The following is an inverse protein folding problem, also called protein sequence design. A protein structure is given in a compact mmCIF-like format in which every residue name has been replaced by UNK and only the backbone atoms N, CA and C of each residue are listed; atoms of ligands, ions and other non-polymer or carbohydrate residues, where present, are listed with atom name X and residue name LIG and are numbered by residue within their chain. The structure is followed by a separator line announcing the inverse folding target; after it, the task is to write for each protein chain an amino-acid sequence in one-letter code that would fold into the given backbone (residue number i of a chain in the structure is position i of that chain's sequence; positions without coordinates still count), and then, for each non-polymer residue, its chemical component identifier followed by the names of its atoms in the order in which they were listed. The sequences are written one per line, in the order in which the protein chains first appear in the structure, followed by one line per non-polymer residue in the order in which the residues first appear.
data_IF_483955134388
#
_entry.id   IF_483955134388
#
_cell.length_a   1.000
_cell.length_b   1.000
_cell.length_c   1.000
_cell.angle_alpha   90.00
_cell.angle_beta   90.00
_cell.angle_gamma   90.00
#
_symmetry.space_group_name_H-M   'P 1'
#
loop_
_entity.id
_entity.type
_entity.pdbx_description
1 polymer ?
#
# COMPACT_ATOMS: atom_id res chain seq x y z
N UNK A 1 13.47 3.80 32.11
CA UNK A 1 11.81 3.68 31.86
C UNK A 1 11.18 4.64 31.18
N UNK A 2 11.04 5.63 31.84
CA UNK A 2 10.11 7.01 31.36
C UNK A 2 10.32 7.35 29.86
N UNK A 3 11.77 7.69 29.34
CA UNK A 3 12.30 8.19 28.70
C UNK A 3 11.93 7.34 27.27
N UNK A 4 11.81 6.23 27.52
CA UNK A 4 11.82 4.78 26.31
C UNK A 4 10.66 4.61 26.08
N UNK A 5 9.79 4.92 27.30
CA UNK A 5 7.93 4.89 27.12
C UNK A 5 7.32 6.26 26.37
N UNK A 6 8.18 7.54 26.58
CA UNK A 6 7.78 8.71 26.01
C UNK A 6 8.34 8.40 24.43
N UNK A 7 9.65 7.57 24.15
CA UNK A 7 10.19 7.55 22.49
C UNK A 7 9.11 6.68 21.67
N UNK A 8 8.85 5.63 22.62
CA UNK A 8 7.78 4.22 21.96
C UNK A 8 6.25 5.60 21.41
N UNK A 9 6.24 5.72 22.39
CA UNK A 9 5.00 6.66 22.17
C UNK A 9 4.92 7.64 20.92
N UNK A 10 5.84 8.53 20.89
CA UNK A 10 6.28 9.77 19.68
C UNK A 10 6.40 8.70 18.46
N UNK A 11 7.15 7.54 18.45
CA UNK A 11 6.97 6.91 17.26
C UNK A 11 5.84 6.54 17.04
N UNK A 12 5.08 5.94 17.82
CA UNK A 12 3.80 5.24 17.94
C UNK A 12 3.14 6.32 16.55
N UNK A 13 3.12 7.49 17.37
CA UNK A 13 2.21 8.30 16.81
C UNK A 13 2.38 9.14 15.72
N UNK A 14 3.62 9.90 15.03
CA UNK A 14 4.61 9.32 14.37
C UNK A 14 4.09 8.81 13.02
N UNK A 15 3.98 6.95 13.23
CA UNK A 15 3.69 6.27 12.54
C UNK A 15 2.08 6.40 11.88
N UNK A 16 1.02 6.67 12.85
CA UNK A 16 -0.32 6.76 12.71
C UNK A 16 -0.69 7.96 11.58
N UNK A 17 0.23 9.23 11.82
CA UNK A 17 0.35 10.45 10.82
C UNK A 17 0.64 9.82 9.93
N UNK A 18 1.48 9.13 9.42
CA UNK A 18 2.25 8.73 7.79
C UNK A 18 1.00 7.68 7.55
N UNK A 19 0.16 7.11 8.11
CA UNK A 19 -0.73 6.48 7.63
C UNK A 19 -1.83 7.33 7.35
N UNK A 20 -2.00 8.24 7.45
CA UNK A 20 -3.09 9.30 6.82
C UNK A 20 -2.48 10.09 5.95
N UNK A 21 -1.00 9.92 5.85
CA UNK A 21 -0.61 11.08 4.51
C UNK A 21 -0.16 9.47 3.52
N UNK A 22 -0.43 8.65 3.83
CA UNK A 22 0.06 7.29 2.92
C UNK A 22 -1.55 7.49 2.33
N UNK A 23 -2.82 6.90 3.22
CA UNK A 23 -3.95 7.57 2.13
C UNK A 23 -4.51 8.46 1.65
N UNK A 24 -4.00 9.89 1.67
CA UNK A 24 -3.80 10.99 0.60
C UNK A 24 -2.86 10.24 -0.30
N UNK A 25 -1.98 10.09 -0.33
CA UNK A 25 -0.68 9.36 -1.50
C UNK A 25 -1.63 8.53 -2.36
N UNK A 26 -1.96 7.53 -1.78
CA UNK A 26 -2.84 6.38 -2.60
C UNK A 26 -4.18 6.92 -3.18
N UNK A 27 -4.79 8.21 -2.81
CA UNK A 27 -5.70 9.05 -3.53
C UNK A 27 -5.34 9.54 -4.89
N UNK A 28 -4.39 10.44 -4.71
CA UNK A 28 -3.19 10.98 -5.85
C UNK A 28 -3.09 9.92 -6.75
N UNK A 29 -2.35 8.68 -6.10
CA UNK A 29 -2.11 7.61 -7.31
C UNK A 29 -3.22 7.04 -7.98
N UNK A 30 -4.33 6.80 -7.43
CA UNK A 30 -5.62 6.44 -7.91
C UNK A 30 -6.44 7.23 -8.76
N UNK A 31 -6.33 8.63 -8.83
CA UNK A 31 -6.42 9.81 -9.99
C UNK A 31 -5.65 9.60 -11.06
N UNK A 32 -3.93 9.72 -10.20
CA UNK A 32 -3.00 9.46 -11.44
C UNK A 32 -2.95 8.46 -12.32
N UNK A 33 -3.82 7.23 -12.03
CA UNK A 33 -3.62 6.47 -12.73
C UNK A 33 -3.70 5.55 -14.11
N UNK A 34 -2.69 5.31 -14.89
CA UNK A 34 -3.11 5.58 -17.01
C UNK A 34 -4.73 4.88 -16.76
N UNK A 35 -5.51 5.28 -17.35
CA UNK A 35 -6.75 4.86 -17.56
C UNK A 35 -6.48 3.08 -18.82
N UNK A 36 -5.80 3.01 -19.41
CA UNK A 36 -5.60 2.05 -20.25
C UNK A 36 -4.99 0.58 -19.31
N UNK A 37 -4.38 0.99 -17.71
CA UNK A 37 -3.86 -0.03 -17.11
C UNK A 37 -5.48 -0.50 -16.58
N UNK A 38 -6.44 0.19 -16.29
CA UNK A 38 -7.32 -0.14 -15.68
C UNK A 38 -8.49 -0.71 -16.56
N UNK A 39 -8.44 -0.12 -17.67
CA UNK A 39 -9.39 -0.35 -19.09
C UNK A 39 -8.87 -2.08 -19.55
N UNK A 40 -7.58 -1.98 -18.94
CA UNK A 40 -6.61 -3.60 -20.74
C UNK A 40 -6.73 -4.78 -19.20
N UNK A 41 -6.35 -4.65 -17.97
CA UNK A 41 -6.48 -5.37 -16.81
C UNK A 41 -7.20 -5.14 -15.61
N UNK A 42 -7.91 -3.98 -15.37
CA UNK A 42 -9.17 -4.86 -14.29
C UNK A 42 -10.49 -5.22 -14.70
N UNK A 43 -10.32 -6.51 -15.54
CA UNK A 43 -11.79 -7.00 -15.91
C UNK A 43 -11.38 -8.68 -15.46
N UNK A 44 -12.14 -9.38 -16.13
CA UNK A 44 -12.13 -10.68 -15.88
C UNK A 44 -10.94 -11.27 -17.41
N UNK A 45 -10.30 -12.39 -17.48
CA UNK A 45 -10.01 -13.54 -16.16
C UNK A 45 -9.37 -13.57 -14.85
N UNK A 46 -8.03 -11.81 -14.95
CA UNK A 46 -7.93 -11.32 -13.89
C UNK A 46 -7.97 -11.04 -12.56
N UNK A 47 -9.56 -10.74 -12.72
CA UNK A 47 -10.46 -10.32 -11.28
C UNK A 47 -12.20 -10.99 -11.64
N UNK A 48 -12.35 -11.65 -10.43
CA UNK A 48 -13.84 -12.53 -10.44
C UNK A 48 -15.00 -11.34 -10.47
N UNK A 49 -15.93 -11.63 -10.75
CA UNK A 49 -17.17 -10.37 -10.29
C UNK A 49 -17.41 -9.53 -8.88
N UNK A 50 -16.76 -10.49 -8.21
CA UNK A 50 -17.48 -9.79 -6.88
C UNK A 50 -16.09 -8.73 -6.41
N UNK A 51 -14.85 -9.33 -6.92
CA UNK A 51 -13.15 -8.04 -6.94
C UNK A 51 -14.13 -6.68 -8.18
N UNK A 52 -14.52 -7.09 -9.21
CA UNK A 52 -14.79 -5.93 -10.15
C UNK A 52 -16.13 -5.17 -9.73
N UNK A 53 -17.04 -5.72 -8.97
CA UNK A 53 -17.84 -5.18 -8.34
C UNK A 53 -17.58 -4.27 -6.73
N UNK A 54 -16.91 -4.79 -6.12
CA UNK A 54 -16.33 -4.12 -4.66
C UNK A 54 -15.34 -2.83 -4.97
N UNK A 55 -14.37 -3.39 -6.12
CA UNK A 55 -13.01 -2.20 -6.52
C UNK A 55 -14.21 -1.01 -7.30
N UNK A 56 -14.80 -1.38 -8.11
CA UNK A 56 -15.24 0.07 -9.05
C UNK A 56 -15.52 1.10 -8.26
N UNK A 57 -16.33 1.37 -7.27
CA UNK A 57 -16.74 2.42 -6.45
C UNK A 57 -16.36 2.96 -5.31
N UNK A 58 -16.44 3.99 -5.01
CA UNK A 58 -15.80 4.42 -3.74
C UNK A 58 -16.35 3.89 -2.47
N UNK A 59 -14.97 3.59 -1.32
CA UNK A 59 -14.10 3.41 -1.15
C UNK A 59 -13.09 3.24 -1.60
N UNK A 60 -13.69 1.55 -2.25
CA UNK A 60 -12.59 0.76 -2.45
C UNK A 60 -12.24 0.45 -3.84
N UNK A 61 -12.38 1.46 -4.34
CA UNK A 61 -11.23 2.00 -5.94
C UNK A 61 -9.83 2.54 -5.39
N UNK A 62 -9.94 3.16 -4.47
CA UNK A 62 -8.14 3.29 -3.94
C UNK A 62 -7.81 1.68 -3.93
N UNK A 63 -8.03 0.93 -2.82
CA UNK A 63 -7.44 -0.55 -2.90
C UNK A 63 -7.32 -1.11 -4.40
N UNK A 64 -7.97 -0.79 -5.13
CA UNK A 64 -7.84 -0.72 -6.65
C UNK A 64 -6.61 -0.14 -6.68
N UNK A 65 -6.19 0.87 -7.00
CA UNK A 65 -4.88 1.62 -7.31
C UNK A 65 -4.23 0.73 -6.34
N UNK A 66 -3.95 0.90 -4.91
CA UNK A 66 -3.20 0.18 -4.85
C UNK A 66 -2.55 -1.54 -4.88
N UNK A 67 -3.91 -1.85 -5.43
CA UNK A 67 -3.38 -3.11 -5.90
C UNK A 67 -2.41 -3.61 -7.18
N UNK A 68 -3.17 -2.18 -7.96
CA UNK A 68 -2.04 -2.14 -9.32
C UNK A 68 -0.55 -1.14 -8.91
N UNK A 69 -0.70 -0.56 -7.93
CA UNK A 69 0.87 -0.03 -7.93
C UNK A 69 1.68 -1.24 -7.35
N UNK A 70 1.09 -2.06 -6.62
CA UNK A 70 1.63 -3.45 -6.08
C UNK A 70 2.24 -4.03 -7.45
N UNK A 71 1.19 -4.52 -8.35
CA UNK A 71 1.90 -4.86 -9.37
C UNK A 71 2.55 -4.46 -10.11
N UNK A 72 2.76 -3.16 -10.59
CA UNK A 72 3.91 -2.56 -10.94
C UNK A 72 5.12 -2.63 -10.68
N UNK A 73 5.24 -2.64 -9.11
CA UNK A 73 6.59 -2.55 -8.40
C UNK A 73 7.03 -4.13 -7.56
N UNK A 74 5.99 -5.21 -8.02
CA UNK A 74 5.92 -6.61 -7.69
C UNK A 74 5.16 -7.54 -8.57
N UNK A 75 5.93 -7.27 -10.02
CA UNK A 75 4.69 -8.25 -10.98
C UNK A 75 4.49 -9.50 -10.77
N UNK A 76 5.56 -10.25 -9.90
CA UNK A 76 4.92 -11.84 -9.32
C UNK A 76 3.96 -11.48 -8.61
N UNK A 77 3.27 -10.82 -7.51
CA UNK A 77 2.31 -10.81 -6.92
C UNK A 77 1.08 -10.62 -8.17
N UNK A 78 1.60 -10.64 -9.48
CA UNK A 78 0.07 -11.01 -10.61
C UNK A 78 0.02 -12.33 -11.02
N UNK A 79 1.15 -13.34 -11.05
CA UNK A 79 1.35 -14.69 -11.42
C UNK A 79 -0.04 -15.47 -10.92
N UNK A 80 -0.48 -15.35 -9.87
CA UNK A 80 -1.62 -16.07 -9.09
C UNK A 80 -2.85 -15.63 -9.96
N UNK A 81 -2.67 -14.66 -10.48
CA UNK A 81 -3.84 -14.17 -11.26
C UNK A 81 -4.11 -14.25 -13.00
N UNK A 82 -2.81 -15.29 -13.47
CA UNK A 82 -2.25 -15.19 -14.20
C UNK A 82 -2.02 -13.56 -15.29
N UNK A 83 -2.03 -12.44 -14.42
CA UNK A 83 -1.67 -11.13 -15.15
C UNK A 83 -0.15 -10.81 -15.51
N UNK A 84 0.32 -10.11 -16.90
CA UNK A 84 1.29 -9.98 -17.38
C UNK A 84 1.81 -9.31 -16.83
N UNK A 85 3.11 -8.93 -17.02
CA UNK A 85 4.17 -7.88 -16.09
C UNK A 85 3.87 -6.91 -16.60
N UNK A 86 2.89 -5.54 -15.86
CA UNK A 86 2.39 -4.36 -16.75
C UNK A 86 3.22 -3.07 -15.61
N UNK A 87 4.49 -3.35 -15.44
CA UNK A 87 5.45 -2.43 -15.10
C UNK A 87 6.13 -1.76 -15.75
N UNK A 88 6.29 -2.58 -17.16
CA UNK A 88 6.71 -1.32 -18.25
C UNK A 88 5.74 -0.66 -19.16
N UNK A 89 4.44 -1.02 -18.78
CA UNK A 89 3.41 -0.34 -19.67
C UNK A 89 2.88 0.92 -18.57
N UNK A 90 3.44 1.23 -17.86
CA UNK A 90 2.79 2.73 -16.90
C UNK A 90 4.37 3.48 -17.30
N UNK A 91 4.30 5.10 -17.58
CA UNK A 91 4.60 6.56 -17.36
C UNK A 91 5.98 5.81 -16.21
N UNK A 92 7.34 5.73 -16.78
CA UNK A 92 8.57 5.76 -15.72
C UNK A 92 8.49 6.64 -14.11
N UNK A 93 8.28 8.02 -14.79
CA UNK A 93 7.37 8.44 -13.41
C UNK A 93 6.39 8.06 -12.23
N UNK A 94 5.28 7.44 -12.64
CA UNK A 94 4.15 6.66 -11.76
C UNK A 94 4.73 5.07 -11.38
N UNK A 95 5.48 5.01 -12.06
CA UNK A 95 6.33 3.58 -11.65
C UNK A 95 7.27 3.86 -10.67
N UNK A 96 7.95 5.22 -10.65
CA UNK A 96 9.04 5.75 -9.14
C UNK A 96 8.21 6.07 -8.09
N UNK A 97 6.77 6.76 -8.51
CA UNK A 97 6.07 7.18 -7.03
C UNK A 97 5.71 5.39 -6.62
N UNK A 98 5.62 4.85 -7.41
CA UNK A 98 4.32 3.39 -7.27
C UNK A 98 5.78 2.68 -5.96
N UNK A 99 6.92 3.06 -6.35
CA UNK A 99 8.21 1.94 -5.63
C UNK A 99 8.48 2.98 -4.02
N UNK A 100 7.77 4.06 -4.31
CA UNK A 100 8.11 5.46 -3.48
C UNK A 100 6.95 4.98 -1.96
N UNK A 101 5.83 4.62 -2.31
CA UNK A 101 4.59 4.41 -1.84
C UNK A 101 4.80 3.36 -1.61
N UNK A 102 5.07 2.49 -2.14
CA UNK A 102 5.17 0.71 -1.41
C UNK A 102 6.23 0.84 -0.07
N UNK A 103 7.28 1.40 -0.74
CA UNK A 103 8.59 1.70 0.41
C UNK A 103 7.70 2.08 1.90
N UNK A 104 7.28 3.65 1.79
CA UNK A 104 6.71 4.08 2.78
C UNK A 104 5.79 3.36 3.47
N UNK A 105 5.01 2.45 2.87
CA UNK A 105 4.10 1.37 3.14
C UNK A 105 4.68 0.22 4.31
N UNK A 106 6.27 -0.24 3.84
CA UNK A 106 6.37 -1.00 3.96
C UNK A 106 7.43 -0.26 5.01
N UNK A 107 8.14 0.21 5.74
CA UNK A 107 8.92 1.23 6.49
C UNK A 107 7.96 1.58 7.41
N UNK A 108 7.17 1.88 7.25
CA UNK A 108 6.15 2.43 8.18
C UNK A 108 5.02 1.22 9.03
N UNK A 109 5.09 0.08 8.11
CA UNK A 109 4.63 -0.67 8.92
C UNK A 109 5.50 -1.82 9.60
N UNK A 110 6.44 -1.69 9.27
CA UNK A 110 7.90 -2.64 9.60
C UNK A 110 7.95 -1.49 11.14
N UNK A 111 8.19 -0.35 11.06
CA UNK A 111 8.78 0.79 12.41
C UNK A 111 7.44 0.48 13.45
N UNK A 112 6.40 0.83 13.26
CA UNK A 112 4.48 0.42 13.83
C UNK A 112 5.15 -0.85 14.59
N UNK A 113 5.21 -2.04 13.54
CA UNK A 113 5.00 -3.70 14.75
C UNK A 113 6.35 -3.45 15.06
N UNK A 114 7.73 -3.19 15.26
CA UNK A 114 8.82 -2.99 15.45
C UNK A 114 8.82 -2.23 16.86
N UNK A 115 7.98 -1.24 17.15
CA UNK A 115 7.20 0.11 17.94
C UNK A 115 6.21 -1.01 18.92
N UNK A 116 5.55 -1.91 18.63
CA UNK A 116 4.61 -2.63 19.28
C UNK A 116 4.93 -3.84 19.97
N UNK A 117 6.12 -4.23 19.49
CA UNK A 117 6.30 -5.68 19.68
C UNK A 117 7.40 -4.74 21.00
N UNK A 118 8.62 -4.36 20.75
CA UNK A 118 9.15 -3.48 21.85
C UNK A 118 8.39 -3.09 23.11
N UNK A 119 7.10 -2.51 23.17
CA UNK A 119 6.37 -1.93 24.00
C UNK A 119 5.64 -3.42 24.88
N UNK A 120 5.20 -4.14 23.82
CA UNK A 120 4.59 -5.67 24.57
C UNK A 120 5.63 -6.37 24.96
N UNK A 121 6.99 -6.33 25.02
CA UNK A 121 8.11 -6.76 25.76
C UNK A 121 8.48 -6.34 26.75
N UNK A 122 8.27 -4.49 27.11
CA UNK A 122 8.78 -3.70 28.36
C UNK A 122 7.55 -3.92 29.05
N UNK A 123 6.37 -3.88 28.72
CA UNK A 123 5.39 -4.44 29.35
C UNK A 123 4.96 -5.77 30.25
N UNK A 124 6.11 -6.76 29.41
CA UNK A 124 5.95 -8.39 30.23
C UNK A 124 7.04 -8.80 31.13
N UNK A 125 7.96 -7.30 31.19
CA UNK A 125 9.08 -7.58 32.11
C UNK A 125 9.31 -6.93 33.01
N UNK A 126 8.38 -5.75 33.27
CA UNK A 126 7.79 -4.64 34.61
C UNK A 126 7.28 -5.47 35.39
#
# INVERSE_FOLDING_TARGET
MQQVITFLFYTLMTGVIIIFLQTIFIGVMHFLMPKEIVGNYFKKPYFNEFELSLFTGWPYAFFRALMFVRLIVQPSSGEKRKLPNISREVPKWYRYLSILLLGIIIVNSVVVALTLSIGAVLLAIE
#
